data_IF_084333942680
#
_entry.id   IF_084333942680
#
_cell.length_a   1.000
_cell.length_b   1.000
_cell.length_c   1.000
_cell.angle_alpha   90.00
_cell.angle_beta   90.00
_cell.angle_gamma   90.00
#
_symmetry.space_group_name_H-M   'P 1'
#
loop_
_entity.id
_entity.type
_entity.pdbx_description
1 polymer ?
#
# COMPACT_ATOMS: atom_id res chain seq x y z
N UNK A 1 15.30 -6.67 2.15
CA UNK A 1 14.15 -7.07 2.73
C UNK A 1 13.40 -5.79 2.50
N UNK A 2 12.17 -6.28 2.36
CA UNK A 2 11.29 -5.23 1.22
C UNK A 2 11.05 -4.08 2.53
N UNK A 3 10.96 -3.40 2.65
CA UNK A 3 9.91 -2.36 3.83
C UNK A 3 8.84 -1.79 3.37
N UNK A 4 8.14 -2.62 4.14
CA UNK A 4 6.79 -2.24 4.19
C UNK A 4 5.27 -1.35 5.24
N UNK A 5 5.18 -0.42 4.70
CA UNK A 5 4.70 0.52 5.64
C UNK A 5 2.74 0.20 5.36
N UNK A 6 1.90 -0.28 6.28
CA UNK A 6 0.65 -0.98 6.13
C UNK A 6 0.11 0.53 6.81
N UNK A 7 -1.17 1.39 5.91
CA UNK A 7 -1.79 2.46 6.35
C UNK A 7 -3.75 1.94 5.82
N UNK A 8 -4.39 1.89 7.29
CA UNK A 8 -5.55 1.29 6.91
C UNK A 8 -6.20 1.49 8.46
N UNK A 9 -7.68 1.97 8.35
CA UNK A 9 -7.90 2.39 8.95
C UNK A 9 -8.86 1.42 10.06
N UNK A 10 -9.16 0.56 9.66
CA UNK A 10 -9.38 -0.89 10.63
C UNK A 10 -8.34 -2.00 10.95
N UNK A 11 -8.44 -2.06 12.34
CA UNK A 11 -7.24 -2.94 12.71
C UNK A 11 -7.05 -3.70 12.18
N UNK A 12 -8.38 -4.15 12.03
CA UNK A 12 -8.25 -6.23 11.91
C UNK A 12 -7.87 -6.34 10.38
N UNK A 13 -7.66 -5.23 9.56
CA UNK A 13 -7.39 -5.09 8.05
C UNK A 13 -5.85 -4.73 8.62
N UNK A 14 -5.50 -4.32 9.37
CA UNK A 14 -3.62 -4.30 9.59
C UNK A 14 -4.05 -5.37 10.31
N UNK A 15 -4.33 -6.13 10.69
CA UNK A 15 -3.47 -7.59 11.13
C UNK A 15 -3.70 -8.38 10.20
N UNK A 16 -4.51 -8.68 9.39
CA UNK A 16 -4.68 -9.55 8.33
C UNK A 16 -3.55 -9.29 7.30
N UNK A 17 -3.08 -8.04 7.20
CA UNK A 17 -2.02 -7.59 6.05
C UNK A 17 -0.52 -8.11 6.92
N UNK A 18 -0.78 -7.48 8.40
CA UNK A 18 0.80 -7.94 8.79
C UNK A 18 0.87 -9.92 8.87
N UNK A 19 0.06 -10.57 8.87
CA UNK A 19 0.61 -11.72 8.92
C UNK A 19 1.22 -12.29 7.36
N UNK A 20 0.31 -11.57 6.62
CA UNK A 20 0.49 -11.87 5.01
C UNK A 20 1.54 -11.63 4.18
N UNK A 21 2.59 -10.08 5.43
CA UNK A 21 3.42 -9.75 4.65
C UNK A 21 4.48 -10.42 5.47
N UNK A 22 4.40 -11.02 6.99
CA UNK A 22 5.46 -11.64 7.29
C UNK A 22 5.79 -12.82 7.00
N UNK A 23 4.84 -13.27 6.57
CA UNK A 23 4.75 -14.96 5.77
C UNK A 23 5.64 -14.78 4.37
N UNK A 24 5.81 -13.58 3.70
CA UNK A 24 5.99 -13.19 2.80
C UNK A 24 7.78 -12.84 3.31
N UNK A 25 7.84 -12.61 4.18
CA UNK A 25 9.50 -12.89 4.61
C UNK A 25 9.62 -11.07 4.20
N UNK A 26 8.79 -9.86 4.53
CA UNK A 26 8.63 -8.80 4.37
C UNK A 26 8.65 -8.26 5.35
N UNK A 27 9.38 -7.07 5.78
CA UNK A 27 9.56 -6.44 6.94
C UNK A 27 8.33 -5.26 7.12
N UNK A 28 7.53 -4.86 8.16
CA UNK A 28 6.84 -4.12 8.87
C UNK A 28 7.18 -2.93 9.58
N UNK A 29 7.42 -1.95 8.55
CA UNK A 29 8.52 -0.87 8.64
C UNK A 29 7.37 0.24 10.29
N UNK A 30 6.14 0.00 9.46
CA UNK A 30 5.15 1.00 10.37
C UNK A 30 3.53 0.99 10.00
N UNK A 31 3.05 1.47 10.88
CA UNK A 31 1.44 1.36 10.62
C UNK A 31 0.65 2.58 10.85
N UNK A 32 0.11 2.98 10.63
CA UNK A 32 -0.89 4.23 10.85
C UNK A 32 -2.52 4.06 10.18
N UNK A 33 -3.46 4.54 11.17
CA UNK A 33 -4.23 4.40 10.43
C UNK A 33 -5.35 5.59 10.40
N UNK A 34 -4.10 6.66 9.36
CA UNK A 34 -4.74 7.99 8.80
C UNK A 34 -3.64 8.39 8.29
N UNK A 35 -4.08 9.31 7.19
CA UNK A 35 -2.97 9.76 6.21
C UNK A 35 -2.47 10.91 6.33
N UNK A 36 -2.58 11.38 7.76
CA UNK A 36 -1.58 12.64 8.17
C UNK A 36 -0.07 11.58 8.84
N UNK A 37 -0.24 11.27 9.82
CA UNK A 37 0.39 10.34 10.25
C UNK A 37 1.22 9.28 9.56
N UNK A 38 1.09 8.68 8.06
CA UNK A 38 1.67 7.66 7.09
C UNK A 38 2.32 9.21 6.69
N UNK A 39 1.82 10.22 6.08
CA UNK A 39 2.71 11.13 5.49
C UNK A 39 3.83 11.47 5.94
N UNK A 40 3.57 11.60 7.35
CA UNK A 40 4.81 12.03 8.51
C UNK A 40 5.58 10.93 8.31
N UNK A 41 5.42 9.36 8.24
CA UNK A 41 6.66 8.85 8.70
C UNK A 41 7.07 7.82 7.78
N UNK A 42 6.50 7.90 6.59
CA UNK A 42 6.89 7.04 5.23
C UNK A 42 8.53 7.87 5.25
N UNK A 43 8.20 9.09 4.98
CA UNK A 43 9.91 9.38 4.40
C UNK A 43 10.90 8.76 5.09
N UNK A 44 11.05 8.84 7.09
CA UNK A 44 12.18 9.02 7.56
C UNK A 44 12.08 7.38 7.97
N UNK A 45 11.31 6.66 7.16
CA UNK A 45 11.00 4.97 7.79
C UNK A 45 11.63 4.89 6.38
N UNK A 46 12.33 5.13 5.54
CA UNK A 46 12.76 4.36 4.04
C UNK A 46 12.06 3.11 3.68
N UNK A 47 11.21 3.70 3.39
CA UNK A 47 9.63 2.16 2.92
C UNK A 47 9.91 1.99 1.50
N UNK A 48 9.93 0.95 0.92
CA UNK A 48 9.83 0.59 -0.38
C UNK A 48 8.52 0.28 -1.05
N UNK A 49 7.46 0.29 -0.18
CA UNK A 49 6.39 -0.15 -0.60
C UNK A 49 5.45 0.19 0.65
N UNK A 50 4.40 0.71 -0.07
CA UNK A 50 2.88 1.45 0.89
C UNK A 50 1.81 0.63 0.43
N UNK A 51 1.43 -0.05 1.27
CA UNK A 51 -0.25 -0.54 1.32
C UNK A 51 -1.40 -0.33 2.23
N UNK A 52 -1.75 0.52 1.42
CA UNK A 52 -2.80 1.60 1.93
C UNK A 52 -4.54 1.42 1.98
N UNK A 53 -5.44 1.49 2.34
CA UNK A 53 -6.78 1.29 2.44
C UNK A 53 -7.18 2.52 1.77
N UNK A 54 -8.26 2.04 0.43
CA UNK A 54 -8.95 2.86 -0.57
C UNK A 54 -9.50 4.27 0.38
N UNK A 55 -10.24 4.18 1.88
CA UNK A 55 -10.80 5.07 2.64
C UNK A 55 -10.25 5.96 2.49
N UNK A 56 -8.36 5.87 3.12
CA UNK A 56 -8.02 6.68 3.62
C UNK A 56 -7.21 7.88 2.81
N UNK A 57 -7.46 7.51 1.69
CA UNK A 57 -6.74 8.34 0.51
C UNK A 57 -8.02 8.77 -0.02
N UNK A 58 -9.62 8.07 -0.13
CA UNK A 58 -10.38 9.12 -0.88
C UNK A 58 -10.87 10.28 0.39
N UNK A 59 -10.72 9.89 1.93
CA UNK A 59 -11.21 10.98 2.88
C UNK A 59 -10.26 11.84 2.80
N UNK A 60 -8.92 12.55 2.09
CA UNK A 60 -7.92 13.07 2.23
C UNK A 60 -8.38 14.55 1.09
N UNK A 61 -7.90 13.68 0.20
CA UNK A 61 -8.20 14.58 -1.46
C UNK A 61 -7.63 13.76 -2.22
N UNK A 62 -8.29 14.43 -3.71
CA UNK A 62 -7.30 14.00 -4.67
C UNK A 62 -5.98 14.23 -4.38
N UNK A 63 -5.20 14.91 -4.31
CA UNK A 63 -3.58 14.93 -4.37
C UNK A 63 -3.16 14.23 -3.48
N UNK A 64 -3.85 13.25 -2.60
CA UNK A 64 -2.87 12.24 -1.45
C UNK A 64 -1.72 11.62 -1.85
N UNK A 65 -2.07 10.82 -2.94
CA UNK A 65 -0.98 10.33 -3.27
C UNK A 65 -0.04 11.19 -4.60
N UNK A 66 -0.18 12.67 -4.98
CA UNK A 66 0.56 13.17 -5.30
C UNK A 66 1.84 13.37 -4.00
N UNK A 67 1.35 13.62 -2.70
CA UNK A 67 1.88 14.28 -1.80
C UNK A 67 2.74 13.35 -1.55
N UNK A 68 2.33 11.92 -1.14
CA UNK A 68 3.32 10.82 -0.73
C UNK A 68 4.48 10.28 -2.23
N UNK A 69 4.35 10.85 -3.16
CA UNK A 69 5.17 10.58 -4.32
C UNK A 69 6.31 11.97 -4.46
N UNK A 70 5.99 12.80 -3.64
CA UNK A 70 7.21 13.74 -3.41
C UNK A 70 7.59 13.35 -2.51
N UNK A 71 7.44 13.02 -1.67
CA UNK A 71 7.92 12.26 -0.28
C UNK A 71 8.79 11.24 -0.24
N UNK A 72 8.44 11.03 -1.41
CA UNK A 72 8.86 9.10 -1.15
C UNK A 72 8.58 8.50 -2.71
N UNK A 73 9.46 9.57 -3.91
CA UNK A 73 9.19 8.97 -4.70
C UNK A 73 9.48 7.82 -5.54
N UNK A 74 9.92 6.97 -5.00
CA UNK A 74 10.23 5.07 -5.43
C UNK A 74 9.79 4.65 -4.89
N UNK A 75 8.62 4.58 -3.60
CA UNK A 75 7.78 3.68 -2.66
C UNK A 75 6.47 3.62 -3.90
N UNK A 76 6.45 1.62 -3.83
CA UNK A 76 5.55 1.46 -4.71
C UNK A 76 4.51 1.79 -4.24
N UNK A 77 3.12 1.65 -4.52
CA UNK A 77 1.91 1.84 -3.66
C UNK A 77 0.76 0.91 -4.02
N UNK A 78 0.37 0.35 -3.05
CA UNK A 78 -0.84 -1.05 -3.49
C UNK A 78 -1.90 -0.46 -2.72
N UNK A 79 -3.13 -0.01 -3.44
CA UNK A 79 -4.15 0.06 -2.62
C UNK A 79 -5.29 -0.92 -2.72
N UNK A 80 -5.84 -1.36 -1.47
CA UNK A 80 -7.10 -2.12 -0.87
C UNK A 80 -8.25 -1.67 -1.44
N UNK A 81 -8.88 -1.95 -2.32
CA UNK A 81 -10.28 -1.93 -2.36
C UNK A 81 -11.30 -2.39 -2.36
N UNK A 82 -12.29 -2.06 -1.29
CA UNK A 82 -13.01 -3.00 -0.94
C UNK A 82 -14.90 -2.35 -1.74
N UNK A 83 -15.26 -3.90 -1.96
CA UNK A 83 -16.74 -3.28 -2.63
C UNK A 83 -16.55 -3.45 -4.42
N UNK A 84 -17.49 -2.25 -4.81
CA UNK A 84 -17.97 -2.40 -5.83
C UNK A 84 -17.16 -1.77 -6.99
N UNK A 85 -17.59 -2.26 -8.28
CA UNK A 85 -16.21 -2.00 -9.52
C UNK A 85 -16.32 -0.02 -9.67
N UNK A 86 -17.53 0.91 -9.30
CA UNK A 86 -17.10 2.07 -9.46
C UNK A 86 -16.05 2.36 -8.79
N UNK A 87 -16.22 1.86 -7.13
CA UNK A 87 -14.55 2.14 -6.52
C UNK A 87 -13.20 2.13 -7.05
N UNK A 88 -13.24 1.00 -7.95
CA UNK A 88 -12.18 0.26 -8.73
C UNK A 88 -11.46 1.67 -9.93
N UNK A 89 -12.57 1.93 -10.37
CA UNK A 89 -12.40 2.90 -11.54
C UNK A 89 -11.86 4.11 -11.18
N UNK A 90 -12.87 4.94 -9.91
CA UNK A 90 -11.88 5.97 -9.21
C UNK A 90 -10.52 5.77 -8.76
N UNK A 91 -10.22 4.42 -7.99
CA UNK A 91 -8.58 4.24 -6.88
C UNK A 91 -8.20 4.06 -8.74
N UNK A 92 -8.49 3.56 -10.05
CA UNK A 92 -7.16 3.70 -10.87
C UNK A 92 -6.77 5.02 -11.60
N UNK A 93 -7.57 6.15 -11.16
CA UNK A 93 -7.60 7.27 -11.60
C UNK A 93 -6.44 7.51 -10.81
N UNK A 94 -5.81 7.21 -9.64
CA UNK A 94 -4.78 8.19 -8.70
C UNK A 94 -3.57 8.11 -8.55
N UNK A 95 -3.63 6.90 -10.19
CA UNK A 95 -2.19 6.99 -10.08
C UNK A 95 -1.17 5.75 -9.16
N UNK A 96 -2.09 4.71 -8.61
CA UNK A 96 -1.44 3.77 -8.15
C UNK A 96 -0.82 2.99 -8.73
N UNK A 97 0.18 2.07 -7.82
CA UNK A 97 0.93 0.90 -8.58
C UNK A 97 0.22 -0.42 -9.15
N UNK A 98 -0.64 -0.84 -8.00
CA UNK A 98 -1.49 -1.56 -7.90
C UNK A 98 -2.49 -1.60 -7.17
N UNK A 99 -3.44 -2.57 -7.12
CA UNK A 99 -4.82 -2.72 -6.33
C UNK A 99 -4.65 -4.64 -5.99
N UNK A 100 -5.30 -4.10 -4.54
CA UNK A 100 -5.73 -5.68 -3.97
C UNK A 100 -7.18 -5.32 -3.83
N UNK A 101 -8.11 -6.55 -4.00
CA UNK A 101 -9.63 -6.59 -3.54
C UNK A 101 -10.06 -6.75 -2.03
N UNK A 102 -10.65 -6.20 -1.16
CA UNK A 102 -10.36 -6.80 0.12
C UNK A 102 -11.24 -7.86 0.09
N UNK A 103 -11.89 -8.51 -0.72
CA UNK A 103 -12.75 -9.53 -0.44
C UNK A 103 -12.26 -10.67 -1.19
N UNK A 104 -10.72 -10.68 -2.03
CA UNK A 104 -10.15 -11.65 -2.62
C UNK A 104 -9.28 -12.66 -1.98
N UNK A 105 -9.22 -13.78 -1.83
CA UNK A 105 -8.61 -14.65 -1.02
C UNK A 105 -7.17 -14.94 -1.02
N UNK A 106 -7.26 -15.80 -0.05
CA UNK A 106 -5.61 -15.01 0.52
C UNK A 106 -4.53 -15.57 -0.32
N UNK A 107 -4.40 -16.33 -1.69
CA UNK A 107 -3.75 -16.80 -2.50
C UNK A 107 -3.25 -16.15 -3.29
N UNK A 108 -4.64 -14.78 -3.58
CA UNK A 108 -4.62 -13.83 -4.83
C UNK A 108 -4.10 -12.88 -4.22
N UNK A 109 -4.14 -12.31 -2.99
CA UNK A 109 -3.46 -11.53 -1.73
C UNK A 109 -2.15 -11.44 -2.20
N UNK A 110 -1.63 -12.60 -1.91
CA UNK A 110 0.00 -13.20 -1.67
C UNK A 110 0.31 -12.76 -3.26
N UNK A 111 -0.35 -13.39 -4.22
CA UNK A 111 0.42 -13.10 -5.96
C UNK A 111 -0.01 -11.88 -6.00
N UNK A 112 -0.48 -10.80 -5.48
CA UNK A 112 -0.38 -9.69 -5.49
C UNK A 112 0.60 -8.64 -4.76
N UNK A 113 0.99 -9.15 -4.07
CA UNK A 113 1.89 -8.49 -3.45
C UNK A 113 2.99 -9.25 -3.55
N UNK A 114 3.62 -10.51 -4.19
CA UNK A 114 4.75 -10.83 -5.02
C UNK A 114 4.84 -10.43 -6.15
N UNK A 115 4.04 -9.90 -7.08
CA UNK A 115 4.16 -9.19 -8.07
C UNK A 115 4.39 -7.52 -7.96
N UNK A 116 4.04 -7.45 -6.97
CA UNK A 116 4.74 -5.74 -6.60
C UNK A 116 6.03 -5.92 -5.93
N UNK A 117 6.51 -6.77 -5.34
CA UNK A 117 7.92 -6.71 -4.66
C UNK A 117 9.17 -7.27 -5.97
N UNK A 118 8.37 -8.02 -6.62
CA UNK A 118 9.18 -8.54 -7.96
C UNK A 118 9.44 -7.16 -8.54
N UNK A 119 8.63 -6.33 -8.31
CA UNK A 119 8.98 -4.79 -9.59
C UNK A 119 10.11 -4.06 -8.54
N UNK A 120 10.24 -4.09 -7.32
CA UNK A 120 11.21 -3.19 -6.28
C UNK A 120 12.38 -3.93 -7.00
N UNK A 121 12.57 -5.61 -6.79
CA UNK A 121 13.80 -5.87 -6.84
C UNK A 121 14.35 -6.29 -8.58
N UNK A 122 13.50 -6.04 -9.62
CA UNK A 122 14.10 -5.72 -10.59
C UNK A 122 14.66 -4.43 -10.89
N UNK A 123 14.09 -3.37 -10.15
CA UNK A 123 14.73 -1.96 -10.10
C UNK A 123 16.08 -2.34 -10.74
N UNK A 124 16.70 -1.90 -11.72
CA UNK A 124 18.14 -1.82 -11.82
C UNK A 124 18.78 -1.33 -11.07
N UNK A 125 20.13 -2.09 -10.48
CA UNK A 125 21.08 -1.34 -9.55
C UNK A 125 21.97 -0.60 -10.46
N UNK A 126 21.41 -0.28 -11.16
CA UNK A 126 22.36 0.14 -11.70
C UNK A 126 22.84 0.38 -11.15
#
# INVERSE_FOLDING_TARGET
>A
MIRVYIADALTQERLALRLVLIDLNMEIAGEADNWLTTLAEMPIRSIDMLVAGWELLSAGHSAALDELRRACPNALVIVLIGGLEVRRQAALSTGADGFISKGELPERVVEHLRAAAAKIHTSPLT
#
